data_IF_107080837343
#
_entry.id   IF_107080837343
#
_cell.length_a   1.000
_cell.length_b   1.000
_cell.length_c   1.000
_cell.angle_alpha   90.00
_cell.angle_beta   90.00
_cell.angle_gamma   90.00
#
_symmetry.space_group_name_H-M   'P 1'
#
loop_
_entity.id
_entity.type
_entity.pdbx_description
1 polymer ?
#
# COMPACT_ATOMS: atom_id res chain seq x y z
N UNK A 1 -19.52 8.37 -9.02
CA UNK A 1 -18.87 9.05 -7.87
C UNK A 1 -18.48 10.41 -8.09
N UNK A 2 -19.03 11.24 -7.59
CA UNK A 2 -18.67 12.70 -7.40
C UNK A 2 -17.81 12.33 -5.64
N UNK A 3 -16.83 13.06 -5.32
CA UNK A 3 -16.31 12.79 -4.03
C UNK A 3 -15.22 13.56 -4.31
N UNK A 4 -15.17 14.84 -2.71
CA UNK A 4 -13.52 15.28 -2.74
C UNK A 4 -13.44 14.06 -1.32
N UNK A 5 -12.03 14.35 -1.44
CA UNK A 5 -10.73 13.79 -0.15
C UNK A 5 -10.20 14.09 0.12
N UNK A 6 -9.92 14.77 1.49
CA UNK A 6 -9.54 15.84 1.97
C UNK A 6 -7.72 15.24 2.19
N UNK A 7 -6.89 16.08 2.66
CA UNK A 7 -5.55 15.85 3.18
C UNK A 7 -5.35 15.35 4.32
N UNK A 8 -5.20 13.86 4.82
CA UNK A 8 -5.39 13.31 5.82
C UNK A 8 -6.44 12.24 6.28
N UNK A 9 -7.28 12.60 5.16
CA UNK A 9 -8.56 12.08 5.01
C UNK A 9 -8.59 10.48 5.01
N UNK A 10 -8.72 9.52 5.73
CA UNK A 10 -8.99 8.23 5.80
C UNK A 10 -10.44 7.50 5.10
N UNK A 11 -10.68 6.99 3.76
CA UNK A 11 -11.64 6.64 3.27
C UNK A 11 -11.88 5.16 2.98
N UNK A 12 -13.02 4.72 3.38
CA UNK A 12 -12.85 3.48 2.87
C UNK A 12 -13.82 3.37 1.75
N UNK A 13 -13.84 2.35 0.37
CA UNK A 13 -14.60 2.41 -0.20
C UNK A 13 -15.32 1.18 -0.31
N UNK A 14 -16.71 0.78 -0.18
CA UNK A 14 -17.03 -0.26 -0.36
C UNK A 14 -18.04 -0.25 -1.44
N UNK A 15 -18.46 -1.70 -1.92
CA UNK A 15 -19.48 -1.75 -3.41
C UNK A 15 -19.57 -3.05 -3.86
N UNK A 16 -19.59 -2.76 -5.38
CA UNK A 16 -19.52 -3.96 -6.36
C UNK A 16 -17.85 -3.92 -6.53
N UNK A 17 -17.14 -4.87 -6.39
CA UNK A 17 -15.86 -5.11 -6.16
C UNK A 17 -15.52 -4.53 -8.11
N UNK A 18 -16.48 -5.20 -9.68
CA UNK A 18 -15.96 -4.74 -10.75
C UNK A 18 -15.91 -3.27 -10.66
N UNK A 19 -16.88 -2.30 -9.57
CA UNK A 19 -16.57 -0.59 -9.90
C UNK A 19 -15.30 -0.16 -9.33
N UNK A 20 -15.11 -1.24 -7.54
CA UNK A 20 -14.54 -0.46 -6.94
C UNK A 20 -12.83 -0.64 -7.51
N UNK A 21 -12.97 -1.97 -8.07
CA UNK A 21 -11.28 -2.27 -8.46
C UNK A 21 -11.01 -0.85 -10.05
N UNK A 22 -12.27 -0.69 -10.77
CA UNK A 22 -12.37 0.10 -12.13
C UNK A 22 -11.92 1.39 -11.72
N UNK A 23 -12.31 2.05 -10.66
CA UNK A 23 -11.78 3.06 -9.82
C UNK A 23 -10.26 3.81 -9.33
N UNK A 24 -9.90 2.22 -8.76
CA UNK A 24 -8.39 2.06 -8.63
C UNK A 24 -7.17 2.18 -9.73
N UNK A 25 -8.00 1.33 -10.80
CA UNK A 25 -7.44 1.35 -11.99
C UNK A 25 -7.49 3.21 -12.62
N UNK A 26 -8.80 3.80 -12.80
CA UNK A 26 -9.00 5.23 -12.98
C UNK A 26 -8.19 5.99 -12.42
N UNK A 27 -7.66 6.17 -11.04
CA UNK A 27 -7.09 7.00 -10.17
C UNK A 27 -5.67 6.54 -10.36
N UNK A 28 -5.00 5.01 -11.01
CA UNK A 28 -3.75 4.81 -11.60
C UNK A 28 -3.61 5.25 -12.87
N UNK A 29 -4.38 5.95 -13.67
CA UNK A 29 -4.56 6.59 -14.85
C UNK A 29 -3.94 5.36 -16.12
N UNK A 30 -4.54 4.34 -15.48
CA UNK A 30 -4.67 2.62 -16.08
C UNK A 30 -5.77 2.23 -16.59
N UNK A 31 -6.95 3.20 -16.75
CA UNK A 31 -8.08 3.30 -17.49
C UNK A 31 -8.86 3.97 -18.20
N UNK A 32 -8.67 3.57 -19.65
CA UNK A 32 -9.16 4.65 -21.03
C UNK A 32 -10.17 4.90 -20.72
N UNK A 33 -11.41 4.10 -20.28
CA UNK A 33 -12.89 4.13 -20.84
C UNK A 33 -13.44 4.69 -19.88
N UNK A 34 -14.35 5.46 -19.95
CA UNK A 34 -15.51 6.07 -19.30
C UNK A 34 -15.23 7.86 -19.30
N UNK A 35 -16.63 8.06 -18.69
CA UNK A 35 -16.52 9.57 -18.46
C UNK A 35 -16.35 10.52 -17.24
N UNK A 36 -15.84 11.48 -17.11
CA UNK A 36 -14.94 12.17 -16.01
C UNK A 36 -14.03 12.55 -15.03
N UNK A 37 -13.46 12.82 -14.21
CA UNK A 37 -12.42 13.58 -14.24
C UNK A 37 -11.74 13.32 -12.75
N UNK A 38 -10.27 13.30 -12.98
CA UNK A 38 -9.71 12.86 -11.15
C UNK A 38 -8.79 14.17 -11.07
N UNK A 39 -9.10 14.84 -9.97
CA UNK A 39 -7.96 15.59 -9.98
C UNK A 39 -7.01 15.13 -8.61
N UNK A 40 -6.09 15.06 -9.35
CA UNK A 40 -5.01 14.91 -7.82
C UNK A 40 -3.95 16.05 -7.55
N UNK A 41 -3.63 16.45 -6.01
CA UNK A 41 -2.66 17.28 -6.08
C UNK A 41 -1.13 17.10 -6.87
N UNK A 42 -1.18 18.83 -7.12
CA UNK A 42 0.31 19.15 -8.39
C UNK A 42 1.79 18.18 -7.15
N UNK A 43 2.29 17.17 -7.14
CA UNK A 43 3.47 16.87 -7.07
C UNK A 43 3.27 16.38 -5.42
N UNK A 44 1.93 15.74 -5.85
CA UNK A 44 1.98 14.78 -4.03
C UNK A 44 2.48 13.70 -4.74
N UNK A 45 3.44 13.07 -4.03
CA UNK A 45 3.31 11.73 -3.74
C UNK A 45 2.19 10.71 -3.34
N UNK A 46 2.38 9.94 -4.33
CA UNK A 46 0.82 8.71 -4.36
C UNK A 46 1.46 7.76 -4.29
N UNK A 47 0.77 6.48 -3.67
CA UNK A 47 1.45 5.33 -3.94
C UNK A 47 0.13 4.46 -3.77
N UNK A 48 0.60 3.33 -4.53
CA UNK A 48 -0.42 2.30 -4.80
C UNK A 48 -0.12 0.70 -3.92
N UNK A 49 -1.14 0.68 -3.42
CA UNK A 49 -0.54 -0.57 -2.63
C UNK A 49 -1.67 -1.83 -3.07
N UNK A 50 -1.74 -2.34 -4.18
CA UNK A 50 -2.78 -3.51 -4.75
C UNK A 50 -2.73 -4.91 -3.45
N UNK A 51 -3.65 -5.35 -4.19
CA UNK A 51 -3.29 -7.16 -3.21
C UNK A 51 -2.28 -7.86 -3.76
N UNK A 52 -1.87 -7.66 -4.74
CA UNK A 52 -0.34 -8.40 -4.54
C UNK A 52 0.64 -7.37 -5.23
N UNK A 53 1.48 -6.92 -4.28
CA UNK A 53 2.49 -5.91 -5.02
C UNK A 53 3.41 -6.16 -5.97
N UNK A 54 3.85 -5.40 -6.89
CA UNK A 54 5.02 -6.22 -7.47
C UNK A 54 6.23 -5.70 -7.01
N UNK A 55 6.99 -7.37 -7.36
CA UNK A 55 8.14 -7.86 -6.83
C UNK A 55 8.84 -8.19 -8.01
N UNK A 56 9.70 -7.22 -8.23
CA UNK A 56 10.56 -7.23 -9.95
C UNK A 56 11.73 -8.72 -8.82
N UNK A 57 12.12 -8.88 -9.84
CA UNK A 57 13.36 -10.06 -9.82
C UNK A 57 14.46 -9.28 -10.13
N UNK A 58 14.92 -8.96 -8.08
CA UNK A 58 15.70 -7.94 -7.84
C UNK A 58 16.34 -8.25 -6.25
N UNK A 59 17.18 -7.45 -6.22
CA UNK A 59 17.83 -7.83 -4.54
C UNK A 59 16.83 -6.82 -3.57
N UNK A 60 16.71 -7.62 -2.73
CA UNK A 60 15.40 -7.21 -1.49
C UNK A 60 15.51 -5.59 -1.25
N UNK A 61 17.00 -5.13 -1.40
CA UNK A 61 17.02 -3.61 -1.01
C UNK A 61 16.57 -3.04 -2.49
N UNK A 62 16.76 -3.31 -3.75
CA UNK A 62 15.91 -2.93 -4.63
C UNK A 62 14.36 -2.71 -4.86
N UNK A 63 13.80 -4.47 -4.59
CA UNK A 63 12.20 -4.20 -4.15
C UNK A 63 11.72 -3.02 -3.18
N UNK A 64 12.32 -3.05 -2.39
CA UNK A 64 12.11 -2.58 -1.05
C UNK A 64 12.15 -0.40 -1.68
N UNK A 65 13.17 -0.39 -2.48
CA UNK A 65 13.31 1.32 -2.53
C UNK A 65 12.56 1.45 -3.76
N UNK A 66 11.41 0.33 -4.59
CA UNK A 66 10.93 0.20 -5.77
C UNK A 66 9.86 1.32 -5.88
N UNK A 67 9.93 2.68 -6.67
CA UNK A 67 10.30 2.53 -7.73
C UNK A 67 11.59 3.29 -8.27
N UNK A 68 12.09 3.77 -6.88
CA UNK A 68 13.45 4.15 -6.29
C UNK A 68 14.57 3.60 -6.60
N UNK A 69 15.80 4.18 -6.85
CA UNK A 69 17.21 3.17 -6.97
C UNK A 69 17.64 2.59 -5.50
N UNK A 70 18.04 1.48 -5.66
CA UNK A 70 18.07 1.15 -4.56
C UNK A 70 18.77 1.77 -3.31
N UNK A 71 19.69 2.49 -3.75
CA UNK A 71 20.76 2.92 -2.91
C UNK A 71 19.92 4.52 -2.47
N UNK A 72 18.91 4.79 -2.74
CA UNK A 72 17.95 6.07 -2.16
C UNK A 72 17.88 5.80 -0.79
N UNK A 73 18.09 4.94 -0.07
CA UNK A 73 17.25 4.69 1.45
C UNK A 73 18.59 3.71 2.08
N UNK A 74 19.15 4.52 3.55
CA UNK A 74 19.82 3.94 4.06
C UNK A 74 19.47 2.57 4.46
N UNK A 75 20.46 1.60 4.70
CA UNK A 75 20.06 -0.02 5.69
C UNK A 75 20.09 0.26 6.93
N UNK A 76 19.72 1.23 7.27
CA UNK A 76 19.19 1.50 8.64
C UNK A 76 17.37 2.05 8.46
N UNK A 77 17.09 2.60 7.29
CA UNK A 77 15.81 2.77 7.17
C UNK A 77 15.26 1.57 6.39
N UNK A 78 15.56 0.61 6.15
CA UNK A 78 15.45 -0.22 5.51
C UNK A 78 14.90 -1.12 6.44
N UNK A 79 15.88 -1.62 7.24
CA UNK A 79 15.66 -2.65 8.37
C UNK A 79 14.12 -1.89 9.48
N UNK A 80 14.17 -0.83 9.93
CA UNK A 80 13.15 0.06 10.57
C UNK A 80 12.06 -0.34 9.49
N UNK A 81 12.01 0.26 8.19
CA UNK A 81 10.23 -0.44 7.59
C UNK A 81 10.09 -1.48 7.68
N UNK A 82 11.32 -3.15 7.63
CA UNK A 82 10.96 -4.46 8.20
C UNK A 82 10.56 -4.75 9.43
N UNK A 83 10.97 -4.26 10.04
CA UNK A 83 10.64 -4.44 11.40
C UNK A 83 8.94 -3.79 11.76
N UNK A 84 9.05 -2.51 11.31
CA UNK A 84 7.41 -2.33 11.15
C UNK A 84 6.50 -3.20 10.74
N UNK A 85 7.08 -3.43 9.19
CA UNK A 85 6.09 -4.06 8.44
C UNK A 85 6.09 -5.98 9.38
N UNK A 86 6.78 -6.05 10.22
CA UNK A 86 6.85 -7.56 11.18
C UNK A 86 7.67 -8.75 10.12
N UNK A 87 8.54 -7.66 9.20
CA UNK A 87 9.59 -8.49 8.27
C UNK A 87 10.94 -8.42 8.72
N UNK A 88 11.39 -8.39 10.15
CA UNK A 88 12.72 -8.45 10.60
C UNK A 88 13.92 -9.49 10.79
N UNK A 89 12.78 -10.48 10.08
CA UNK A 89 13.77 -11.58 9.48
C UNK A 89 14.54 -11.82 8.11
N UNK A 90 13.83 -10.82 7.65
CA UNK A 90 14.30 -10.42 5.58
C UNK A 90 15.63 -9.15 6.14
N UNK A 91 15.64 -8.58 7.38
CA UNK A 91 16.52 -7.56 7.30
C UNK A 91 18.16 -8.24 6.76
N UNK A 92 18.63 -9.28 7.31
CA UNK A 92 19.86 -9.79 6.67
C UNK A 92 19.86 -10.25 5.16
N UNK A 93 19.03 -10.52 4.42
CA UNK A 93 19.10 -10.84 2.94
C UNK A 93 18.90 -9.53 1.95
N UNK A 94 19.27 -8.13 2.58
CA UNK A 94 18.69 -7.18 1.92
C UNK A 94 19.65 -6.93 0.34
N UNK A 95 20.62 -7.49 0.39
CA UNK A 95 21.61 -8.12 -0.89
C UNK A 95 21.03 -9.02 -1.81
N UNK A 96 20.44 -10.34 -0.89
CA UNK A 96 20.12 -11.19 -1.90
C UNK A 96 19.34 -11.10 -2.91
N UNK A 97 19.61 -11.63 -4.36
CA UNK A 97 18.42 -11.19 -5.40
C UNK A 97 17.42 -12.37 -5.33
N UNK A 98 15.93 -12.30 -5.15
CA UNK A 98 15.36 -13.35 -5.43
C UNK A 98 14.24 -13.04 -6.47
N UNK A 99 13.38 -14.16 -6.78
CA UNK A 99 12.32 -14.15 -7.18
C UNK A 99 10.86 -13.75 -5.96
N UNK A 100 11.29 -12.94 -5.64
CA UNK A 100 10.25 -12.54 -3.78
C UNK A 100 9.11 -12.87 -4.18
N UNK A 101 8.56 -12.77 -5.66
CA UNK A 101 6.97 -12.73 -5.57
C UNK A 101 6.89 -14.59 -5.36
N UNK A 102 7.65 -15.01 -5.58
CA UNK A 102 7.51 -16.95 -5.90
C UNK A 102 8.10 -17.12 -4.02
N UNK A 103 8.90 -16.85 -3.72
CA UNK A 103 9.20 -17.29 -2.27
C UNK A 103 8.85 -16.60 -1.07
N UNK A 104 7.68 -15.52 -1.02
CA UNK A 104 7.62 -15.41 0.02
C UNK A 104 5.85 -15.42 -0.36
N UNK A 105 5.32 -16.11 1.12
CA UNK A 105 3.95 -15.94 0.76
C UNK A 105 3.43 -14.88 0.88
N UNK A 106 2.06 -15.17 0.11
CA UNK A 106 1.10 -13.78 -0.34
C UNK A 106 1.20 -12.36 1.21
N UNK A 107 1.00 -13.46 2.19
CA UNK A 107 0.80 -12.57 3.49
C UNK A 107 2.34 -11.55 3.95
N UNK A 108 3.54 -12.43 3.31
CA UNK A 108 4.61 -11.82 3.55
C UNK A 108 5.18 -10.71 2.55
N UNK A 109 4.53 -10.72 1.27
CA UNK A 109 4.58 -9.91 -0.02
C UNK A 109 3.53 -8.47 0.50
N UNK A 110 2.49 -8.52 0.81
CA UNK A 110 1.57 -7.80 1.46
C UNK A 110 2.23 -6.98 2.56
N UNK A 111 3.00 -7.53 3.18
CA UNK A 111 3.74 -6.60 4.49
C UNK A 111 5.30 -5.88 4.16
N UNK A 112 5.28 -6.40 2.76
CA UNK A 112 6.85 -5.89 1.55
C UNK A 112 6.20 -5.01 1.68
N UNK A 113 4.93 -4.64 0.84
CA UNK A 113 4.51 -3.97 0.29
C UNK A 113 4.19 -2.13 0.75
N UNK A 114 3.59 -3.41 2.40
CA UNK A 114 3.66 -1.67 3.33
C UNK A 114 4.97 -1.37 3.94
N UNK A 115 6.03 -2.67 4.05
CA UNK A 115 7.61 -1.82 4.24
C UNK A 115 8.18 -0.77 3.36
N UNK A 116 7.62 -0.71 2.32
CA UNK A 116 7.87 0.53 1.29
C UNK A 116 6.93 1.59 1.31
N UNK A 117 5.81 1.43 1.99
CA UNK A 117 5.16 2.56 1.98
C UNK A 117 5.45 3.63 3.32
N UNK A 118 6.03 2.95 4.40
CA UNK A 118 7.05 3.51 5.52
C UNK A 118 8.17 3.53 5.08
N UNK A 119 8.95 2.88 3.78
CA UNK A 119 10.10 4.10 4.12
C UNK A 119 10.18 4.85 3.38
N UNK A 120 8.91 5.45 2.10
CA UNK A 120 8.90 6.04 1.09
C UNK A 120 7.83 7.47 1.90
N UNK A 121 7.27 6.79 2.58
CA UNK A 121 6.26 8.56 3.60
C UNK A 121 5.40 8.89 2.62
N UNK A 122 4.47 8.42 1.21
CA UNK A 122 4.05 9.08 0.64
C UNK A 122 2.87 10.05 1.29
N UNK A 123 2.50 10.87 0.38
CA UNK A 123 1.20 11.76 1.48
C UNK A 123 -0.39 11.20 1.09
N UNK A 124 -0.38 10.34 -0.28
CA UNK A 124 -1.58 9.65 -0.31
C UNK A 124 -1.50 7.92 -0.46
N UNK A 125 -2.16 7.11 -0.11
CA UNK A 125 -2.01 6.11 -0.24
C UNK A 125 -3.29 5.35 -0.87
N UNK A 126 -3.13 4.69 -2.03
CA UNK A 126 -4.39 3.74 -2.50
C UNK A 126 -4.20 2.46 -2.34
N UNK A 127 -5.10 1.52 -1.60
CA UNK A 127 -4.74 0.25 -0.65
C UNK A 127 -5.99 -0.38 -1.71
N UNK A 128 -6.05 -1.57 -2.31
CA UNK A 128 -6.94 -2.35 -3.43
C UNK A 128 -6.51 -4.03 -2.66
N UNK A 129 -7.73 -3.91 -1.58
CA UNK A 129 -7.41 -5.59 -0.93
C UNK A 129 -5.92 -6.01 -0.22
N UNK A 130 -5.15 -5.28 0.07
CA UNK A 130 -3.91 -5.32 0.62
C UNK A 130 -3.77 -5.74 1.71
N UNK A 131 -4.84 -6.22 2.49
CA UNK A 131 -4.97 -7.01 3.92
C UNK A 131 -5.83 -8.31 4.01
N UNK A 132 -6.20 -8.68 2.34
CA UNK A 132 -7.33 -9.89 2.78
C UNK A 132 -6.81 -11.23 2.80
N UNK A 133 -5.14 -11.21 2.96
CA UNK A 133 -4.46 -12.54 3.36
C UNK A 133 -4.72 -12.26 5.09
N UNK A 134 -4.88 -11.80 5.25
CA UNK A 134 -4.50 -11.96 7.00
C UNK A 134 -6.48 -12.14 7.76
N UNK A 135 -6.31 -12.64 8.80
CA UNK A 135 -7.14 -13.16 9.87
C UNK A 135 -7.83 -11.68 10.49
N UNK A 136 -9.00 -10.65 10.77
CA UNK A 136 -9.83 -9.97 11.41
C UNK A 136 -8.90 -9.43 12.05
N UNK A 137 -7.56 -10.31 13.27
CA UNK A 137 -6.50 -9.88 14.00
C UNK A 137 -5.22 -9.25 13.42
N UNK A 138 -4.98 -9.84 12.37
CA UNK A 138 -4.11 -9.28 11.69
C UNK A 138 -4.17 -8.40 10.52
N UNK A 139 -5.10 -8.21 10.09
CA UNK A 139 -6.01 -7.13 9.45
C UNK A 139 -5.87 -5.67 10.40
N UNK A 140 -6.57 -5.61 11.78
CA UNK A 140 -6.49 -4.28 12.42
C UNK A 140 -5.03 -4.22 12.69
N UNK A 141 -4.07 -5.21 12.87
CA UNK A 141 -2.81 -4.68 13.39
C UNK A 141 -2.20 -3.94 12.31
N UNK A 142 -2.69 -4.53 11.19
CA UNK A 142 -1.39 -3.58 9.56
C UNK A 142 -2.08 -2.49 9.52
N UNK A 143 -3.59 -2.05 9.57
CA UNK A 143 -4.41 -0.75 10.09
C UNK A 143 -3.70 -0.19 11.33
N UNK A 144 -3.57 -0.10 12.35
CA UNK A 144 -2.67 0.23 13.17
C UNK A 144 -1.52 0.44 12.99
N UNK A 145 -0.59 -0.57 12.22
CA UNK A 145 0.93 -0.13 11.91
C UNK A 145 0.67 1.30 10.67
N UNK A 146 -0.61 0.90 9.65
CA UNK A 146 -0.74 2.13 9.10
C UNK A 146 -0.68 3.62 9.04
N UNK A 147 -1.83 3.60 10.34
CA UNK A 147 -2.26 4.95 10.77
C UNK A 147 -0.61 5.53 11.99
N UNK A 148 -0.06 4.49 12.43
CA UNK A 148 1.19 4.83 13.17
C UNK A 148 2.40 5.56 12.29
N UNK A 149 2.78 4.80 11.31
CA UNK A 149 3.78 4.41 10.98
C UNK A 149 3.62 6.01 9.73
N UNK A 150 2.01 5.75 9.28
CA UNK A 150 1.61 7.33 8.29
C UNK A 150 0.71 7.92 8.94
N UNK A 151 1.27 8.57 9.84
CA UNK A 151 0.23 9.30 10.78
C UNK A 151 -0.68 10.78 9.85
N UNK A 152 0.07 11.35 8.75
CA UNK A 152 -0.41 12.58 7.80
C UNK A 152 -0.52 11.82 6.66
N UNK A 153 -0.52 10.81 5.95
CA UNK A 153 -0.62 10.51 4.37
C UNK A 153 -2.73 10.25 4.64
N UNK A 154 -3.11 10.46 3.47
CA UNK A 154 -4.62 10.22 3.47
C UNK A 154 -4.98 8.59 2.85
N UNK A 155 -5.69 7.68 2.95
CA UNK A 155 -5.83 6.39 3.27
C UNK A 155 -7.07 6.57 1.98
N UNK A 156 -6.97 6.40 0.55
CA UNK A 156 -8.67 5.39 0.42
C UNK A 156 -8.38 3.98 0.16
N UNK A 157 -9.22 3.36 0.87
CA UNK A 157 -8.43 1.64 1.03
C UNK A 157 -10.55 1.66 0.23
N UNK A 158 -9.96 0.13 -1.17
CA UNK A 158 -10.80 -0.23 -1.21
C UNK A 158 -11.00 -1.94 -0.58
N UNK A 159 -12.30 -1.96 -0.02
CA UNK A 159 -11.92 -3.60 0.84
C UNK A 159 -13.41 -4.47 0.53
N UNK A 160 -13.87 -5.76 0.51
CA UNK A 160 -15.10 -6.41 0.32
C UNK A 160 -14.90 -6.66 1.35
N UNK A 161 -14.38 -7.11 2.60
CA UNK A 161 -14.36 -7.72 3.55
C UNK A 161 -14.86 -6.44 5.03
N UNK A 162 -15.76 -6.96 5.54
CA UNK A 162 -16.53 -6.11 6.75
C UNK A 162 -15.24 -6.07 7.61
N UNK A 163 -15.40 -5.02 8.46
CA UNK A 163 -14.60 -4.88 9.38
C UNK A 163 -13.65 -3.60 10.04
N UNK A 164 -13.49 -3.07 8.60
CA UNK A 164 -12.49 -1.87 8.31
C UNK A 164 -12.89 -0.73 8.57
N UNK A 165 -13.96 -0.35 9.38
CA UNK A 165 -15.16 0.49 8.99
C UNK A 165 -14.00 1.49 10.29
N UNK A 166 -13.80 0.77 11.40
CA UNK A 166 -13.13 1.68 12.63
C UNK A 166 -12.09 2.49 12.18
N UNK A 167 -11.18 1.77 11.36
CA UNK A 167 -10.34 2.26 10.80
C UNK A 167 -10.15 3.52 10.30
N UNK A 168 -11.49 4.05 9.68
CA UNK A 168 -11.90 5.11 8.40
C UNK A 168 -12.78 6.21 9.16
N UNK A 169 -12.61 7.37 8.71
CA UNK A 169 -13.57 8.21 9.18
C UNK A 169 -14.89 8.57 8.09
N UNK A 170 -14.64 7.86 6.96
CA UNK A 170 -15.83 8.02 6.11
C UNK A 170 -15.25 6.80 5.29
N UNK A 171 -17.08 6.42 4.81
CA UNK A 171 -17.24 5.32 3.69
C UNK A 171 -17.78 5.83 2.47
N UNK A 172 -17.64 5.52 1.51
CA UNK A 172 -18.16 5.60 0.53
C UNK A 172 -18.98 4.69 -0.78
#
# INVERSE_FOLDING_TARGET
LNATIHRGERVLIAGDPTVTISLFKVVAGLWPWGHGEVWLPAGAAISFLPQRPFLPLASLQSVLSYPHAADTFSAKAMHHALECAGLAWLAPRLADVDSWDRVLPLRAQQRLGMARLFLQQPAWVFIEEATDAFDPKGEDCMMDMLQRELPNASLLTISFHGGLDRHYQRKL
#
